data_IF_559758087765
#
_entry.id   IF_559758087765
#
_cell.length_a   1.000
_cell.length_b   1.000
_cell.length_c   1.000
_cell.angle_alpha   90.00
_cell.angle_beta   90.00
_cell.angle_gamma   90.00
#
_symmetry.space_group_name_H-M   'P 1'
#
loop_
_entity.id
_entity.type
_entity.pdbx_description
1 polymer ?
#
# COMPACT_ATOMS: atom_id res chain seq x y z
N UNK A 1 -29.53 -21.15 35.91
CA UNK A 1 -28.60 -21.93 35.24
C UNK A 1 -29.17 -20.75 33.80
N UNK A 2 -30.50 -21.23 33.53
CA UNK A 2 -30.98 -20.49 31.96
C UNK A 2 -31.20 -18.90 32.07
N UNK A 3 -31.14 -17.93 33.45
CA UNK A 3 -31.12 -16.78 33.38
C UNK A 3 -30.40 -16.14 33.36
N UNK A 4 -28.58 -16.25 33.35
CA UNK A 4 -27.39 -16.33 32.58
C UNK A 4 -27.13 -16.54 31.36
N UNK A 5 -27.96 -17.49 30.58
CA UNK A 5 -28.13 -17.56 29.49
C UNK A 5 -29.09 -16.59 28.64
N UNK A 6 -29.91 -16.02 29.30
CA UNK A 6 -30.96 -14.74 29.02
C UNK A 6 -30.51 -13.33 28.99
N UNK A 7 -29.41 -13.42 29.84
CA UNK A 7 -28.56 -12.18 29.97
C UNK A 7 -27.61 -12.21 28.86
N UNK A 8 -27.12 -13.47 28.99
CA UNK A 8 -26.07 -13.47 27.18
C UNK A 8 -26.13 -12.81 26.20
N UNK A 9 -27.52 -13.83 25.56
CA UNK A 9 -28.22 -13.67 24.54
C UNK A 9 -28.62 -11.90 24.16
N UNK A 10 -29.17 -11.25 25.89
CA UNK A 10 -29.72 -9.83 25.48
C UNK A 10 -28.41 -8.90 25.34
N UNK A 11 -27.33 -9.10 25.92
CA UNK A 11 -25.66 -8.29 25.72
C UNK A 11 -25.46 -8.98 24.09
N UNK A 12 -25.14 -10.14 23.39
CA UNK A 12 -25.27 -10.43 22.33
C UNK A 12 -25.92 -9.53 21.34
N UNK A 13 -27.26 -9.43 21.51
CA UNK A 13 -28.13 -8.30 20.66
C UNK A 13 -28.16 -6.87 20.80
N UNK A 14 -27.77 -6.53 21.93
CA UNK A 14 -26.92 -4.88 22.45
C UNK A 14 -25.86 -4.53 21.44
N UNK A 15 -24.94 -5.55 21.63
CA UNK A 15 -23.75 -5.36 20.68
C UNK A 15 -23.76 -5.31 19.58
N UNK A 16 -24.81 -6.45 18.61
CA UNK A 16 -25.17 -6.62 17.19
C UNK A 16 -26.10 -5.33 16.59
N UNK A 17 -26.54 -4.50 17.73
CA UNK A 17 -27.24 -3.00 17.76
C UNK A 17 -26.11 -2.14 16.76
N UNK A 18 -25.31 -2.04 17.97
CA UNK A 18 -24.11 -0.80 18.26
C UNK A 18 -23.28 -1.16 17.06
N UNK A 19 -23.14 -2.55 16.42
CA UNK A 19 -22.26 -2.39 15.37
C UNK A 19 -23.27 -1.97 13.98
N UNK A 20 -24.11 -1.97 13.77
CA UNK A 20 -25.32 -1.99 12.99
C UNK A 20 -25.72 -0.16 13.14
N UNK A 21 -25.64 0.36 14.22
CA UNK A 21 -25.07 1.69 14.21
C UNK A 21 -24.10 2.49 13.92
N UNK A 22 -23.22 1.74 14.32
CA UNK A 22 -21.94 2.39 13.38
C UNK A 22 -21.72 2.16 12.56
N UNK A 23 -22.35 1.35 11.45
CA UNK A 23 -22.58 0.59 9.85
C UNK A 23 -22.89 1.59 9.32
N UNK A 24 -24.60 2.19 9.87
CA UNK A 24 -25.27 3.20 9.52
C UNK A 24 -24.66 4.46 9.46
N UNK A 25 -23.94 5.16 10.36
CA UNK A 25 -23.34 6.30 10.45
C UNK A 25 -22.02 6.34 9.32
N UNK A 26 -21.43 5.20 9.34
CA UNK A 26 -20.16 4.91 8.12
C UNK A 26 -20.94 5.47 6.86
N UNK A 27 -21.83 4.37 6.75
CA UNK A 27 -22.47 4.50 5.35
C UNK A 27 -23.57 5.98 4.71
N UNK A 28 -23.60 6.58 5.74
CA UNK A 28 -23.97 8.06 6.14
C UNK A 28 -23.31 8.99 5.68
N UNK A 29 -22.15 9.15 6.54
CA UNK A 29 -20.46 9.72 6.27
C UNK A 29 -20.26 9.74 4.73
N UNK A 30 -20.09 8.27 4.61
CA UNK A 30 -20.14 7.89 2.79
C UNK A 30 -20.61 8.51 1.70
N UNK A 31 -22.09 8.62 2.03
CA UNK A 31 -22.84 9.58 1.43
C UNK A 31 -23.00 10.80 1.27
N UNK A 32 -22.22 11.52 1.96
CA UNK A 32 -22.18 13.07 2.52
C UNK A 32 -21.03 13.41 2.07
N UNK A 33 -19.99 12.74 1.93
CA UNK A 33 -18.75 13.21 1.42
C UNK A 33 -18.96 12.63 -0.29
N UNK A 34 -19.22 11.87 -1.04
CA UNK A 34 -19.69 11.87 -2.13
C UNK A 34 -20.97 12.97 -2.73
N UNK A 35 -21.79 13.08 -2.32
CA UNK A 35 -22.50 14.31 -2.20
C UNK A 35 -21.87 15.68 -2.56
N UNK A 36 -20.67 16.02 -1.64
CA UNK A 36 -19.66 17.20 -1.45
C UNK A 36 -18.84 16.81 -2.31
N UNK A 37 -18.18 16.08 -2.99
CA UNK A 37 -17.59 15.62 -4.04
C UNK A 37 -18.09 16.15 -5.59
N UNK A 38 -19.56 15.51 -5.41
CA UNK A 38 -19.87 16.03 -6.48
C UNK A 38 -19.98 17.53 -6.78
N UNK A 39 -20.73 18.05 -5.50
CA UNK A 39 -21.03 20.00 -5.42
C UNK A 39 -19.75 20.29 -6.19
N UNK A 40 -18.64 19.88 -5.27
CA UNK A 40 -16.76 20.22 -5.92
C UNK A 40 -16.90 20.34 -7.62
N UNK A 41 -16.72 19.15 -7.60
CA UNK A 41 -16.74 19.09 -8.85
C UNK A 41 -17.61 19.87 -10.33
N UNK A 42 -19.07 19.99 -9.79
CA UNK A 42 -20.08 21.19 -10.37
C UNK A 42 -19.28 22.67 -10.51
N UNK A 43 -19.12 22.94 -9.12
CA UNK A 43 -18.89 24.40 -8.95
C UNK A 43 -17.11 24.57 -9.95
N UNK A 44 -16.61 23.79 -9.93
CA UNK A 44 -15.10 23.37 -11.02
C UNK A 44 -15.43 23.72 -11.78
N UNK A 45 -15.73 23.12 -12.86
CA UNK A 45 -16.47 22.95 -14.17
C UNK A 45 -17.43 24.28 -14.42
N UNK A 46 -18.18 24.76 -13.76
CA UNK A 46 -19.16 26.14 -13.75
C UNK A 46 -18.12 27.13 -13.80
N UNK A 47 -16.98 27.19 -13.15
CA UNK A 47 -16.00 28.59 -13.21
C UNK A 47 -15.36 27.79 -14.62
N UNK A 48 -14.60 27.15 -14.54
CA UNK A 48 -14.11 26.36 -16.55
C UNK A 48 -15.08 27.13 -17.58
N UNK A 49 -15.98 26.39 -17.69
CA UNK A 49 -16.92 27.23 -19.08
C UNK A 49 -17.25 28.43 -18.52
N UNK A 50 -17.40 29.23 -17.47
CA UNK A 50 -17.44 30.78 -17.22
C UNK A 50 -16.40 31.47 -17.67
N UNK A 51 -14.91 30.58 -17.63
CA UNK A 51 -13.54 31.28 -17.91
C UNK A 51 -13.36 31.01 -19.40
N UNK A 52 -14.46 30.32 -20.11
CA UNK A 52 -13.82 29.87 -21.71
C UNK A 52 -14.70 30.92 -22.26
N UNK A 53 -16.00 31.22 -21.54
CA UNK A 53 -17.03 31.74 -22.68
C UNK A 53 -16.45 33.45 -22.26
N UNK A 54 -15.71 33.78 -21.60
CA UNK A 54 -15.02 34.85 -21.13
C UNK A 54 -13.94 35.47 -22.33
N UNK A 55 -13.24 34.33 -22.60
CA UNK A 55 -12.06 34.79 -23.37
C UNK A 55 -12.54 34.86 -25.17
N UNK A 56 -13.88 33.90 -25.63
CA UNK A 56 -14.46 34.37 -26.34
C UNK A 56 -15.02 35.48 -27.07
N UNK A 57 -15.58 35.95 -25.88
CA UNK A 57 -16.29 37.40 -26.05
C UNK A 57 -14.82 38.66 -26.49
N UNK A 58 -13.81 38.34 -25.84
CA UNK A 58 -12.72 39.31 -26.30
C UNK A 58 -12.34 39.39 -27.30
N UNK A 59 -12.24 38.70 -28.36
CA UNK A 59 -11.85 38.55 -29.38
C UNK A 59 -12.84 39.23 -30.72
N UNK A 60 -13.16 40.30 -30.46
CA UNK A 60 -13.87 41.11 -31.49
C UNK A 60 -13.03 41.70 -32.25
N UNK A 61 -12.44 40.56 -33.48
CA UNK A 61 -11.23 41.17 -34.55
C UNK A 61 -11.75 42.42 -35.00
N UNK A 62 -11.57 43.83 -34.81
CA UNK A 62 -10.63 44.77 -36.08
C UNK A 62 -10.53 44.23 -36.85
N UNK A 63 -11.25 43.78 -38.30
CA UNK A 63 -10.94 43.73 -39.58
C UNK A 63 -10.95 44.81 -40.18
N UNK A 64 -9.28 45.23 -40.06
CA UNK A 64 -9.71 46.50 -41.39
C UNK A 64 -9.98 46.37 -42.75
N UNK A 65 -11.19 46.77 -43.24
CA UNK A 65 -11.30 46.79 -44.23
C UNK A 65 -10.78 47.77 -45.57
N UNK A 66 -9.85 46.81 -45.95
CA UNK A 66 -9.17 47.14 -47.41
C UNK A 66 -9.86 46.32 -48.72
N UNK A 67 -10.49 46.59 -49.11
CA UNK A 67 -10.70 46.58 -50.67
C UNK A 67 -10.46 44.74 -51.14
N UNK A 68 -11.41 44.72 -51.80
CA UNK A 68 -11.12 44.06 -53.09
C UNK A 68 -10.67 43.12 -53.34
N UNK A 69 -11.64 41.61 -53.70
CA UNK A 69 -11.77 40.87 -55.50
C UNK A 69 -12.44 39.62 -55.42
N UNK A 70 -13.24 39.88 -56.28
CA UNK A 70 -14.30 38.57 -56.68
C UNK A 70 -13.69 37.60 -57.27
N UNK A 71 -14.24 36.31 -56.48
CA UNK A 71 -14.25 34.68 -57.23
C UNK A 71 -14.90 33.90 -56.35
N UNK A 72 -16.22 33.37 -57.60
CA UNK A 72 -16.77 32.53 -56.89
C UNK A 72 -17.13 31.62 -56.27
N UNK A 73 -17.65 30.75 -55.32
CA UNK A 73 -17.28 28.86 -55.26
C UNK A 73 -17.10 28.20 -54.19
N UNK A 74 -17.59 28.41 -53.00
CA UNK A 74 -17.51 27.31 -52.12
C UNK A 74 -18.74 27.57 -51.09
N UNK A 75 -20.04 26.48 -51.91
CA UNK A 75 -20.87 25.71 -50.98
C UNK A 75 -20.65 24.59 -50.77
N UNK A 76 -19.93 24.16 -49.53
CA UNK A 76 -20.49 22.52 -49.27
C UNK A 76 -20.04 22.73 -47.75
N UNK A 77 -20.04 24.05 -46.57
CA UNK A 77 -19.86 23.89 -45.68
C UNK A 77 -21.22 24.04 -44.43
N UNK A 78 -22.26 24.79 -44.99
CA UNK A 78 -23.29 24.57 -44.27
C UNK A 78 -24.24 22.92 -44.11
N UNK A 79 -23.82 21.60 -45.01
CA UNK A 79 -24.37 20.64 -45.56
C UNK A 79 -23.18 19.84 -44.62
N UNK A 80 -22.45 20.22 -44.28
CA UNK A 80 -21.58 19.29 -43.47
C UNK A 80 -21.65 19.54 -42.22
N UNK A 81 -21.98 20.53 -41.58
CA UNK A 81 -22.20 20.80 -40.39
C UNK A 81 -23.95 20.82 -40.13
N UNK A 82 -24.40 20.67 -41.01
CA UNK A 82 -26.17 20.39 -40.20
C UNK A 82 -25.76 18.24 -40.41
N UNK A 83 -24.69 18.01 -40.86
CA UNK A 83 -25.12 16.37 -40.82
C UNK A 83 -23.76 15.99 -39.80
N UNK A 84 -23.10 16.56 -39.78
CA UNK A 84 -22.64 16.51 -38.12
C UNK A 84 -23.54 16.47 -36.76
N UNK A 85 -24.44 17.43 -36.54
CA UNK A 85 -25.26 17.82 -35.92
C UNK A 85 -26.58 16.67 -35.74
N UNK A 86 -26.61 15.99 -37.08
CA UNK A 86 -27.63 14.60 -36.56
C UNK A 86 -26.93 13.63 -36.23
N UNK A 87 -25.47 13.18 -35.80
CA UNK A 87 -24.67 12.59 -35.89
C UNK A 87 -24.85 12.41 -34.73
N UNK A 88 -24.89 13.28 -33.73
CA UNK A 88 -24.51 13.41 -32.07
C UNK A 88 -25.67 13.06 -31.14
N UNK A 89 -27.13 13.40 -32.00
CA UNK A 89 -27.98 12.99 -31.30
C UNK A 89 -28.79 11.83 -31.17
N UNK A 90 -28.33 10.95 -32.22
CA UNK A 90 -28.74 9.32 -32.57
C UNK A 90 -28.04 8.83 -31.21
N UNK A 91 -26.81 8.85 -31.23
CA UNK A 91 -25.85 8.45 -29.99
C UNK A 91 -26.11 8.15 -28.74
N UNK A 92 -26.48 9.13 -28.44
CA UNK A 92 -28.19 10.03 -26.79
C UNK A 92 -29.14 9.21 -26.64
N UNK A 93 -29.86 8.60 -27.79
CA UNK A 93 -30.98 7.85 -27.63
C UNK A 93 -30.63 6.15 -27.47
N UNK A 94 -29.78 5.80 -27.73
CA UNK A 94 -29.40 4.12 -27.93
C UNK A 94 -28.62 3.82 -26.62
N UNK A 95 -28.46 4.75 -25.43
CA UNK A 95 -27.80 5.04 -24.19
C UNK A 95 -28.63 4.36 -23.32
N UNK A 96 -29.91 4.92 -23.49
CA UNK A 96 -30.90 4.85 -22.74
C UNK A 96 -31.84 4.04 -22.81
N UNK A 97 -31.47 2.66 -23.41
CA UNK A 97 -32.30 1.62 -23.02
C UNK A 97 -32.19 0.49 -22.62
N UNK A 98 -30.69 0.83 -22.54
CA UNK A 98 -30.09 -1.06 -22.18
C UNK A 98 -29.98 -0.75 -20.41
N UNK A 99 -30.29 0.14 -19.88
CA UNK A 99 -30.12 0.12 -18.02
C UNK A 99 -31.39 -0.35 -17.27
N UNK A 100 -32.87 -0.83 -17.85
CA UNK A 100 -33.70 -1.27 -17.20
C UNK A 100 -33.60 -2.73 -16.93
N UNK A 101 -32.89 -3.60 -17.28
CA UNK A 101 -33.29 -5.13 -16.61
C UNK A 101 -31.98 -5.34 -16.07
N UNK A 102 -31.99 -5.39 -14.83
CA UNK A 102 -31.17 -6.47 -13.78
C UNK A 102 -31.28 -6.22 -12.22
N UNK A 103 -32.39 -6.68 -11.52
CA UNK A 103 -33.19 -6.83 -10.31
C UNK A 103 -32.93 -8.19 -10.18
N UNK A 104 -32.30 -8.96 -9.43
CA UNK A 104 -32.11 -10.29 -9.37
C UNK A 104 -31.71 -10.39 -8.05
N UNK A 105 -32.61 -11.10 -6.93
CA UNK A 105 -32.50 -11.13 -5.83
C UNK A 105 -31.36 -12.26 -5.07
N UNK A 106 -30.33 -11.99 -4.34
CA UNK A 106 -29.17 -12.79 -4.22
C UNK A 106 -28.70 -13.00 -2.19
N UNK A 107 -29.64 -13.27 -1.49
CA UNK A 107 -28.82 -13.37 0.00
C UNK A 107 -27.81 -14.61 -0.01
N UNK A 108 -26.75 -13.67 0.72
CA UNK A 108 -25.44 -14.06 1.21
C UNK A 108 -25.24 -13.91 2.64
N UNK A 109 -25.92 -15.07 3.54
CA UNK A 109 -25.12 -15.37 4.66
C UNK A 109 -23.96 -15.04 4.86
N UNK A 110 -23.22 -14.49 5.28
CA UNK A 110 -21.60 -14.44 5.11
C UNK A 110 -21.39 -14.89 6.93
N UNK A 111 -20.56 -16.40 7.08
CA UNK A 111 -20.58 -16.51 8.61
C UNK A 111 -19.12 -15.35 8.82
N UNK A 112 -19.09 -14.85 10.20
CA UNK A 112 -17.98 -13.97 10.64
C UNK A 112 -17.45 -14.60 12.14
N UNK A 113 -16.23 -15.47 11.26
CA UNK A 113 -15.49 -15.81 12.70
C UNK A 113 -14.65 -14.35 13.59
N UNK A 114 -15.01 -14.13 14.59
CA UNK A 114 -14.84 -13.22 15.40
C UNK A 114 -13.37 -14.13 16.29
N UNK A 115 -12.41 -13.94 16.16
CA UNK A 115 -10.90 -14.36 17.07
C UNK A 115 -10.80 -12.99 17.65
N UNK A 116 -11.11 -12.96 18.98
CA UNK A 116 -10.62 -11.72 19.81
C UNK A 116 -9.09 -11.87 20.75
N UNK A 117 -8.40 -11.51 20.15
CA UNK A 117 -7.43 -11.09 21.08
C UNK A 117 -7.19 -9.81 21.81
N UNK A 118 -7.88 -10.16 23.06
CA UNK A 118 -7.57 -9.29 24.24
C UNK A 118 -6.22 -9.22 24.82
N UNK A 119 -5.18 -8.17 24.72
CA UNK A 119 -3.62 -7.96 24.48
C UNK A 119 -3.67 -6.48 25.48
N UNK A 120 -3.52 -6.51 27.32
CA UNK A 120 -3.15 -5.72 27.50
C UNK A 120 -1.82 -5.30 27.57
N UNK A 121 -0.98 -3.95 27.03
CA UNK A 121 0.17 -3.21 27.09
C UNK A 121 0.63 -2.88 28.15
N UNK A 122 1.94 -3.47 28.84
CA UNK A 122 2.54 -2.84 30.05
C UNK A 122 3.34 -1.87 29.68
N UNK A 123 3.21 -0.68 30.28
CA UNK A 123 3.27 0.41 30.18
C UNK A 123 5.64 0.15 30.49
N UNK A 124 6.31 0.87 29.74
CA UNK A 124 7.45 0.24 29.79
C UNK A 124 8.60 1.70 29.82
N UNK A 125 8.91 2.26 30.43
CA UNK A 125 9.25 3.78 30.62
C UNK A 125 10.70 3.28 30.90
N UNK A 126 11.85 3.43 29.69
CA UNK A 126 12.90 3.05 30.22
C UNK A 126 14.07 4.35 30.17
N UNK A 127 14.50 4.30 31.28
CA UNK A 127 15.37 5.46 32.21
C UNK A 127 16.47 4.79 32.03
N UNK A 128 17.51 5.33 31.04
CA UNK A 128 18.66 4.70 30.32
C UNK A 128 19.94 5.84 31.20
N UNK A 129 20.41 5.79 32.38
CA UNK A 129 21.25 5.73 32.90
C UNK A 129 22.44 4.64 32.85
N UNK A 130 23.58 5.18 32.88
CA UNK A 130 24.75 4.36 32.82
C UNK A 130 25.60 4.34 31.66
N UNK A 131 26.89 5.26 31.99
CA UNK A 131 27.98 5.61 31.16
C UNK A 131 28.82 4.27 31.46
N UNK A 132 29.35 3.56 30.49
CA UNK A 132 30.39 2.14 30.60
C UNK A 132 31.26 3.42 30.87
N UNK A 133 32.25 2.75 32.05
CA UNK A 133 33.69 2.98 32.30
C UNK A 133 34.66 1.98 31.61
N UNK A 134 35.73 2.84 31.00
CA UNK A 134 36.88 2.67 29.91
C UNK A 134 37.74 1.95 30.95
N UNK A 135 37.59 0.51 30.00
CA UNK A 135 38.88 -0.69 31.21
C UNK A 135 40.10 -0.27 30.69
N UNK A 136 41.06 0.26 31.03
CA UNK A 136 42.48 0.06 31.31
C UNK A 136 42.89 -1.04 31.29
N UNK A 137 43.34 -1.39 30.13
CA UNK A 137 44.83 -2.40 29.77
C UNK A 137 45.99 -2.68 31.03
N UNK A 138 45.94 -3.88 31.45
CA UNK A 138 46.86 -3.91 32.50
C UNK A 138 48.01 -4.91 31.65
N UNK A 139 48.99 -5.10 31.91
CA UNK A 139 49.67 -5.92 31.47
C UNK A 139 50.23 -7.33 32.65
N UNK A 140 49.54 -8.58 31.93
CA UNK A 140 49.79 -9.33 32.99
C UNK A 140 51.27 -10.25 33.17
N UNK A 141 51.56 -10.27 33.80
CA UNK A 141 52.88 -11.15 34.11
C UNK A 141 53.11 -11.96 33.85
N UNK A 142 54.42 -12.68 33.26
CA UNK A 142 55.01 -13.96 33.04
C UNK A 142 55.13 -14.93 34.38
N UNK A 143 54.35 -16.00 35.06
CA UNK A 143 55.63 -16.68 35.45
C UNK A 143 55.19 -17.84 34.96
N UNK A 144 56.49 -18.66 34.35
CA UNK A 144 57.04 -19.64 34.13
C UNK A 144 57.15 -20.54 35.27
N UNK A 145 57.03 -21.72 35.52
CA UNK A 145 58.01 -23.28 36.57
C UNK A 145 56.79 -23.34 37.04
N UNK A 146 55.90 -24.81 36.72
CA UNK A 146 55.93 -26.05 37.02
C UNK A 146 55.92 -27.11 35.96
N UNK A 147 56.71 -27.48 35.14
CA UNK A 147 56.42 -29.31 34.31
C UNK A 147 56.25 -29.92 35.66
N UNK A 148 54.79 -30.53 35.96
CA UNK A 148 55.10 -31.90 36.86
C UNK A 148 53.89 -32.61 35.41
N UNK A 149 54.62 -34.02 35.20
CA UNK A 149 54.54 -34.64 33.78
C UNK A 149 53.25 -35.13 34.24
N UNK A 150 52.14 -34.74 33.23
CA UNK A 150 50.80 -35.29 33.47
C UNK A 150 50.78 -36.55 32.82
N UNK A 151 50.27 -37.61 32.81
CA UNK A 151 50.58 -38.98 32.53
C UNK A 151 49.41 -39.12 31.04
N UNK A 152 50.28 -40.47 30.25
CA UNK A 152 49.94 -40.30 28.40
C UNK A 152 48.11 -40.29 28.40
N UNK A 153 47.82 -41.10 30.11
CA UNK A 153 46.78 -41.54 30.12
C UNK A 153 45.43 -40.65 30.28
N UNK A 154 46.26 -39.53 31.16
CA UNK A 154 45.25 -38.32 31.06
C UNK A 154 44.94 -37.35 30.05
N UNK A 155 45.93 -37.35 29.46
CA UNK A 155 45.81 -36.67 27.97
C UNK A 155 44.76 -37.41 26.68
N UNK A 156 44.54 -38.40 27.31
CA UNK A 156 43.66 -39.00 26.22
C UNK A 156 41.83 -38.75 26.73
N UNK A 157 42.11 -38.91 27.99
CA UNK A 157 40.19 -38.57 28.85
C UNK A 157 39.88 -37.42 28.70
N UNK A 158 41.04 -36.17 28.74
CA UNK A 158 40.10 -34.76 28.48
C UNK A 158 40.03 -34.53 27.13
N UNK A 159 40.68 -35.19 26.05
CA UNK A 159 40.28 -34.46 24.55
C UNK A 159 39.05 -35.08 24.53
N UNK A 160 38.11 -36.53 25.30
CA UNK A 160 36.96 -36.69 24.77
C UNK A 160 35.70 -35.83 25.36
N UNK A 161 35.82 -35.00 26.80
CA UNK A 161 35.21 -34.35 27.00
C UNK A 161 34.69 -32.56 26.65
N UNK A 162 36.05 -32.40 25.81
CA UNK A 162 36.06 -31.19 25.07
C UNK A 162 35.20 -31.02 23.65
N UNK A 163 35.15 -31.79 22.98
CA UNK A 163 34.63 -32.28 21.55
C UNK A 163 32.77 -32.09 21.84
N UNK A 164 32.41 -32.30 23.38
CA UNK A 164 31.09 -32.54 23.63
C UNK A 164 30.17 -31.22 23.68
N UNK A 165 31.70 -30.37 24.46
CA UNK A 165 31.19 -28.81 25.13
C UNK A 165 31.15 -27.54 23.86
N UNK A 166 31.54 -27.90 22.39
CA UNK A 166 31.68 -27.26 21.40
C UNK A 166 30.37 -27.07 20.38
N UNK A 167 29.93 -28.42 20.51
CA UNK A 167 28.82 -28.68 19.33
C UNK A 167 27.76 -28.60 20.01
N UNK A 168 27.34 -27.79 21.52
CA UNK A 168 25.96 -27.10 22.15
C UNK A 168 25.99 -25.48 22.04
N UNK A 169 27.39 -25.19 21.19
CA UNK A 169 27.10 -23.29 20.98
C UNK A 169 26.37 -22.73 19.70
N UNK A 170 26.77 -23.84 18.59
CA UNK A 170 26.41 -23.58 17.12
C UNK A 170 25.03 -23.40 16.89
N UNK A 171 24.25 -24.11 17.74
CA UNK A 171 22.19 -24.42 17.54
C UNK A 171 21.64 -23.36 18.01
N UNK A 172 22.60 -22.23 18.79
CA UNK A 172 21.41 -21.12 19.40
C UNK A 172 21.75 -19.78 18.75
N UNK A 173 21.83 -19.83 17.41
CA UNK A 173 21.50 -18.90 16.00
C UNK A 173 20.17 -18.78 15.83
N UNK A 174 19.16 -17.76 17.30
CA UNK A 174 17.54 -17.87 17.08
C UNK A 174 17.73 -17.17 15.66
N UNK A 175 16.40 -18.50 14.89
CA UNK A 175 16.13 -18.18 13.91
C UNK A 175 15.48 -16.60 13.96
N UNK A 176 16.23 -15.91 12.69
CA UNK A 176 15.76 -14.64 12.84
C UNK A 176 14.47 -14.45 13.54
N UNK A 177 13.86 -13.26 14.26
CA UNK A 177 11.96 -13.57 14.34
C UNK A 177 11.19 -12.99 13.10
N UNK A 178 10.69 -13.79 12.28
CA UNK A 178 10.14 -12.88 11.55
C UNK A 178 9.25 -11.81 12.09
N UNK A 179 9.84 -10.22 11.81
CA UNK A 179 9.07 -9.31 12.46
C UNK A 179 8.08 -9.24 11.21
N UNK A 180 7.19 -8.90 11.04
CA UNK A 180 5.25 -8.66 10.41
C UNK A 180 6.10 -7.30 10.32
N UNK A 181 5.73 -7.03 8.90
CA UNK A 181 6.08 -5.82 8.62
C UNK A 181 5.25 -4.84 9.64
N UNK A 182 5.84 -4.05 10.17
CA UNK A 182 5.12 -3.16 11.30
C UNK A 182 4.41 -1.96 9.94
N UNK A 183 2.66 -1.91 9.80
CA UNK A 183 2.36 -0.82 8.79
C UNK A 183 1.43 -0.57 10.18
N UNK A 184 1.54 1.18 9.97
CA UNK A 184 0.75 1.85 10.17
C UNK A 184 0.25 3.36 9.79
N UNK A 185 -0.12 4.17 10.02
CA UNK A 185 -1.02 4.91 9.29
C UNK A 185 -0.51 6.65 9.70
N UNK A 186 0.13 7.15 9.12
CA UNK A 186 0.76 8.36 8.90
C UNK A 186 -0.18 9.80 8.35
N UNK A 187 -1.06 10.56 9.10
CA UNK A 187 -1.77 11.09 8.17
C UNK A 187 -3.17 10.02 7.15
N UNK A 188 -3.26 10.80 6.36
CA UNK A 188 -3.85 10.15 5.63
C UNK A 188 -2.94 9.09 4.59
N UNK A 189 -1.94 8.88 5.04
CA UNK A 189 -0.21 7.74 3.94
C UNK A 189 -0.81 6.28 5.02
N UNK A 190 -0.42 5.35 3.82
CA UNK A 190 -0.49 4.02 4.51
C UNK A 190 1.49 3.65 4.34
N UNK A 191 1.87 3.48 5.67
CA UNK A 191 3.59 3.36 5.75
C UNK A 191 3.79 1.78 6.20
N UNK A 192 4.38 1.26 5.58
CA UNK A 192 4.91 0.04 5.37
C UNK A 192 6.71 -0.24 6.19
N UNK A 193 7.10 -0.24 7.22
CA UNK A 193 7.99 -0.59 7.40
C UNK A 193 8.83 -1.75 6.99
N UNK A 194 9.94 -1.98 5.64
CA UNK A 194 10.40 -2.50 5.41
C UNK A 194 11.70 -3.06 6.11
N UNK A 195 12.52 -1.73 6.83
CA UNK A 195 13.80 -1.83 7.88
C UNK A 195 13.70 -0.72 8.56
N UNK A 196 14.28 -0.43 9.92
CA UNK A 196 14.38 0.87 10.35
C UNK A 196 14.82 1.66 9.98
N UNK A 197 15.06 1.90 8.47
CA UNK A 197 15.43 2.49 7.95
C UNK A 197 14.60 3.20 6.35
N UNK A 198 14.12 1.84 6.30
CA UNK A 198 13.81 1.84 5.19
C UNK A 198 12.12 1.68 4.85
N UNK A 199 11.11 2.45 4.10
CA UNK A 199 9.52 2.14 4.53
C UNK A 199 9.16 2.50 2.61
N UNK A 200 7.87 2.15 2.73
CA UNK A 200 6.99 2.32 1.50
C UNK A 200 5.88 3.01 2.06
N UNK A 201 5.92 3.89 1.22
CA UNK A 201 4.29 5.09 1.67
C UNK A 201 3.51 4.93 0.51
N UNK A 202 2.47 4.80 0.81
CA UNK A 202 1.10 4.70 -0.34
C UNK A 202 0.11 6.09 0.44
N UNK A 203 -0.35 6.97 -0.58
CA UNK A 203 -1.20 7.77 -0.19
C UNK A 203 -1.22 8.67 -2.21
N UNK A 204 -2.42 9.60 -1.29
CA UNK A 204 -2.54 10.64 -2.89
C UNK A 204 -1.57 12.30 -2.43
N UNK A 205 -0.83 12.44 -3.54
CA UNK A 205 -0.21 13.26 -3.44
C UNK A 205 -1.20 15.20 -4.01
N UNK A 206 -2.12 15.26 -2.54
CA UNK A 206 -2.95 16.34 -2.85
C UNK A 206 -2.85 17.42 -3.57
N UNK A 207 -1.60 17.96 -3.69
CA UNK A 207 -1.19 19.41 -4.56
C UNK A 207 -1.42 18.84 -5.69
N UNK A 208 -1.10 17.33 -6.66
CA UNK A 208 -1.10 17.09 -7.85
C UNK A 208 -2.57 16.06 -8.29
N UNK A 209 -3.22 15.68 -6.63
CA UNK A 209 -4.45 15.09 -6.91
C UNK A 209 -3.55 13.49 -7.31
N UNK A 210 -2.62 13.03 -7.61
CA UNK A 210 -2.41 11.81 -8.40
C UNK A 210 -1.67 10.98 -7.07
N UNK A 211 -1.88 9.58 -7.08
CA UNK A 211 -1.71 8.19 -6.45
C UNK A 211 -0.20 8.07 -6.30
N UNK A 212 0.94 8.04 -5.32
CA UNK A 212 2.16 7.65 -5.61
C UNK A 212 2.29 6.53 -4.66
N UNK A 213 3.28 5.71 -4.94
CA UNK A 213 3.81 5.02 -4.50
C UNK A 213 5.54 4.85 -3.95
N UNK A 214 5.67 5.63 -2.84
CA UNK A 214 7.19 6.01 -2.40
C UNK A 214 8.02 5.00 -2.07
N UNK A 215 9.10 4.63 -2.88
CA UNK A 215 10.21 3.56 -1.66
C UNK A 215 11.02 4.40 -1.41
N UNK A 216 11.59 4.30 0.21
CA UNK A 216 12.50 5.62 0.39
C UNK A 216 13.35 5.06 1.70
N UNK A 217 14.75 5.61 1.39
CA UNK A 217 15.14 5.69 2.48
C UNK A 217 14.71 6.73 3.70
N UNK A 218 14.52 6.44 5.07
CA UNK A 218 14.47 7.62 6.08
C UNK A 218 15.44 7.80 7.72
N UNK A 219 15.90 9.22 7.61
CA UNK A 219 16.65 9.50 8.50
C UNK A 219 15.69 8.99 9.44
N UNK A 220 16.58 8.23 11.14
CA UNK A 220 16.08 8.11 12.24
C UNK A 220 16.02 9.35 12.91
N UNK A 221 15.38 9.88 13.03
CA UNK A 221 14.81 10.99 14.38
C UNK A 221 15.04 11.11 15.42
N UNK A 222 15.98 11.44 16.46
CA UNK A 222 15.86 11.30 17.77
C UNK A 222 13.91 11.44 18.60
N UNK A 223 13.96 10.26 17.87
CA UNK A 223 12.08 10.34 18.43
C UNK A 223 11.66 9.19 17.18
N UNK A 224 10.30 8.59 17.50
CA UNK A 224 9.61 8.48 16.55
C UNK A 224 9.13 9.08 15.15
N UNK A 225 9.56 9.83 15.14
CA UNK A 225 9.50 10.52 13.56
C UNK A 225 10.65 10.48 12.81
N UNK A 226 10.01 9.91 11.81
CA UNK A 226 11.28 9.95 10.56
C UNK A 226 10.82 10.47 9.34
N UNK A 227 12.25 11.05 8.65
CA UNK A 227 12.53 12.12 7.96
C UNK A 227 12.53 11.41 6.58
N UNK A 228 12.12 11.64 5.38
CA UNK A 228 12.39 10.92 4.00
C UNK A 228 13.94 10.98 3.46
N UNK A 229 14.66 10.43 3.40
CA UNK A 229 16.04 10.97 2.66
C UNK A 229 15.63 10.95 1.24
N UNK A 230 16.92 12.04 0.20
CA UNK A 230 16.63 12.13 -1.16
C UNK A 230 17.21 11.13 -1.69
N UNK A 231 17.59 9.86 -0.99
CA UNK A 231 17.34 8.49 -1.47
C UNK A 231 15.91 8.05 -1.70
N UNK A 232 15.44 7.18 -2.61
CA UNK A 232 14.36 6.79 -3.13
C UNK A 232 13.67 6.96 -4.34
N UNK A 233 12.77 5.96 -4.69
CA UNK A 233 11.51 6.39 -5.93
C UNK A 233 10.53 6.42 -5.62
N UNK A 234 9.44 7.23 -6.46
CA UNK A 234 7.92 7.36 -6.14
C UNK A 234 7.32 7.22 -7.48
N UNK A 235 6.76 5.64 -7.58
CA UNK A 235 6.16 4.94 -8.39
C UNK A 235 4.75 5.28 -9.18
N UNK A 236 4.15 5.76 -9.87
CA UNK A 236 2.80 6.08 -9.92
C UNK A 236 2.27 4.69 -10.27
N UNK A 237 0.30 4.53 -9.80
CA UNK A 237 0.10 3.69 -9.66
C UNK A 237 0.30 2.18 -11.25
N UNK A 238 0.38 3.22 -12.22
CA UNK A 238 0.87 2.39 -13.07
C UNK A 238 2.25 1.46 -13.39
N UNK A 239 2.99 2.49 -12.94
CA UNK A 239 4.44 1.85 -12.70
C UNK A 239 4.41 0.86 -11.87
N UNK A 240 3.60 1.15 -10.58
CA UNK A 240 3.53 0.03 -9.80
C UNK A 240 2.99 -1.26 -9.69
N UNK A 241 2.06 -1.29 -10.59
CA UNK A 241 1.74 -2.37 -11.40
C UNK A 241 2.03 -3.38 -12.28
N UNK A 242 2.74 -2.32 -13.04
CA UNK A 242 3.86 -3.35 -14.20
C UNK A 242 4.98 -3.87 -13.20
N UNK A 243 5.72 -3.31 -12.16
CA UNK A 243 6.48 -3.85 -11.70
C UNK A 243 6.01 -4.83 -10.46
N UNK A 244 5.03 -4.92 -10.08
CA UNK A 244 3.98 -6.21 -9.74
C UNK A 244 3.64 -6.97 -10.56
N UNK A 245 3.53 -7.03 -11.32
CA UNK A 245 3.17 -8.52 -12.44
C UNK A 245 4.74 -8.96 -12.96
N UNK A 246 5.46 -8.49 -12.49
CA UNK A 246 7.14 -8.67 -12.78
C UNK A 246 7.73 -9.74 -12.03
N UNK A 247 7.12 -9.54 -10.42
CA UNK A 247 7.24 -9.78 -9.36
C UNK A 247 7.83 -11.56 -8.86
N UNK A 248 7.43 -12.18 -10.12
CA UNK A 248 7.59 -13.63 -9.61
C UNK A 248 9.31 -14.10 -10.68
N UNK A 249 8.77 -13.05 -11.55
CA UNK A 249 10.20 -13.64 -12.80
C UNK A 249 11.37 -12.75 -11.75
N UNK A 250 11.37 -11.57 -11.27
CA UNK A 250 12.80 -11.08 -10.77
C UNK A 250 12.63 -11.82 -9.55
N UNK A 251 12.30 -12.72 -8.49
CA UNK A 251 12.13 -13.97 -7.77
C UNK A 251 13.11 -14.82 -7.94
N UNK A 252 12.67 -15.39 -9.08
CA UNK A 252 13.16 -16.20 -10.23
C UNK A 252 14.58 -15.88 -10.59
N UNK A 253 15.30 -14.90 -10.91
CA UNK A 253 16.19 -14.40 -11.03
C UNK A 253 16.99 -14.20 -9.45
N UNK A 254 16.74 -13.93 -8.89
CA UNK A 254 17.40 -13.57 -7.40
C UNK A 254 17.60 -15.25 -6.89
N UNK A 255 16.68 -16.13 -7.17
CA UNK A 255 17.60 -17.24 -6.61
C UNK A 255 18.64 -17.92 -7.54
N UNK A 256 18.55 -17.83 -9.28
CA UNK A 256 19.75 -18.40 -10.07
C UNK A 256 20.52 -17.56 -9.28
N UNK A 257 20.97 -16.23 -9.53
CA UNK A 257 21.65 -15.59 -9.14
C UNK A 257 22.92 -15.85 -7.62
N UNK A 258 22.01 -16.43 -6.96
CA UNK A 258 21.99 -17.00 -5.39
C UNK A 258 22.59 -18.31 -5.58
N UNK A 259 22.30 -19.09 -6.34
CA UNK A 259 23.12 -20.39 -6.97
C UNK A 259 23.95 -20.23 -7.50
N UNK A 260 24.64 -19.36 -8.53
CA UNK A 260 25.58 -18.63 -9.09
C UNK A 260 26.78 -18.65 -8.63
N UNK A 261 26.39 -17.76 -7.25
CA UNK A 261 27.70 -16.98 -6.55
C UNK A 261 27.67 -17.85 -5.29
N UNK A 262 27.34 -19.24 -4.80
CA UNK A 262 27.59 -19.90 -4.28
C UNK A 262 27.02 -19.42 -2.73
N UNK A 263 25.85 -18.33 -2.70
CA UNK A 263 25.36 -18.00 -1.52
C UNK A 263 24.10 -19.27 -1.21
N UNK A 264 24.92 -19.84 -0.22
CA UNK A 264 24.24 -20.96 0.22
C UNK A 264 22.12 -20.83 0.32
N UNK A 265 21.57 -21.61 -0.30
CA UNK A 265 20.07 -21.69 -0.73
C UNK A 265 19.49 -21.97 0.92
N UNK A 266 19.80 -21.51 2.16
CA UNK A 266 19.26 -22.29 3.70
C UNK A 266 19.04 -20.77 3.73
N UNK A 267 19.48 -19.48 3.31
CA UNK A 267 18.96 -18.13 4.00
C UNK A 267 18.29 -17.06 2.75
N UNK A 268 18.25 -17.91 1.39
CA UNK A 268 17.54 -17.07 0.41
C UNK A 268 15.72 -17.74 0.29
N UNK A 269 15.88 -18.75 0.74
CA UNK A 269 14.45 -20.03 0.23
C UNK A 269 13.38 -19.46 1.37
N UNK A 270 13.70 -19.70 2.21
CA UNK A 270 12.33 -19.56 3.35
C UNK A 270 12.12 -18.16 3.75
N UNK A 271 12.50 -17.36 3.40
CA UNK A 271 12.00 -16.02 3.59
C UNK A 271 10.92 -15.37 2.92
N UNK A 272 10.54 -16.12 1.43
CA UNK A 272 9.53 -15.25 0.32
C UNK A 272 8.43 -15.99 0.39
N UNK A 273 8.66 -17.36 0.57
CA UNK A 273 7.57 -18.42 0.22
C UNK A 273 6.06 -18.68 1.27
N UNK A 274 6.61 -17.41 2.65
CA UNK A 274 5.35 -17.10 3.44
C UNK A 274 4.40 -15.96 3.06
N UNK A 275 4.91 -15.50 1.77
CA UNK A 275 4.09 -14.21 1.57
C UNK A 275 3.24 -14.65 0.39
N UNK A 276 2.63 -15.80 0.45
CA UNK A 276 1.82 -16.65 -0.16
C UNK A 276 0.42 -15.28 0.04
N UNK A 277 0.64 -14.57 -0.76
CA UNK A 277 -0.41 -13.46 -1.17
C UNK A 277 -1.86 -14.46 -1.34
N UNK A 278 -3.03 -14.44 -0.98
CA UNK A 278 -3.97 -15.56 -0.73
C UNK A 278 -4.59 -15.56 -2.14
N UNK A 279 -4.18 -16.09 -2.46
CA UNK A 279 -5.30 -16.59 -3.96
C UNK A 279 -6.13 -17.68 -3.74
N UNK A 280 -6.79 -17.38 -3.06
CA UNK A 280 -8.32 -17.63 -2.86
C UNK A 280 -8.63 -17.09 -4.34
N UNK A 281 -8.84 -17.85 -5.01
CA UNK A 281 -9.72 -18.47 -5.86
C UNK A 281 -10.86 -16.78 -7.00
N UNK A 282 -10.96 -16.23 -6.51
CA UNK A 282 -11.91 -15.27 -6.60
C UNK A 282 -11.31 -14.12 -6.95
N UNK A 283 -10.73 -14.28 -8.69
CA UNK A 283 -11.73 -13.22 -9.95
C UNK A 283 -10.53 -11.51 -10.01
N UNK A 284 -9.52 -12.15 -10.88
CA UNK A 284 -8.76 -10.74 -11.33
C UNK A 284 -9.93 -9.23 -11.92
N UNK A 285 -10.99 -9.61 -11.40
CA UNK A 285 -12.66 -8.58 -12.28
C UNK A 285 -12.32 -7.61 -10.87
N UNK A 286 -11.96 -6.98 -9.87
CA UNK A 286 -12.45 -6.35 -9.15
C UNK A 286 -11.38 -4.82 -9.70
N UNK A 287 -10.05 -5.19 -9.97
CA UNK A 287 -9.23 -3.80 -10.05
C UNK A 287 -9.75 -3.62 -11.09
N UNK A 288 -9.58 -4.47 -12.40
CA UNK A 288 -10.27 -4.32 -14.00
C UNK A 288 -11.45 -3.62 -13.78
N UNK A 289 -12.67 -3.67 -13.22
CA UNK A 289 -14.11 -3.18 -12.96
C UNK A 289 -13.66 -1.72 -11.78
N UNK A 290 -12.82 -1.48 -11.14
CA UNK A 290 -12.53 -0.57 -11.03
C UNK A 290 -11.83 0.68 -11.43
N UNK A 291 -10.93 0.17 -12.44
CA UNK A 291 -10.72 1.11 -13.80
C UNK A 291 -11.60 0.84 -15.01
N UNK A 292 -12.75 0.43 -14.99
CA UNK A 292 -13.44 0.41 -15.92
C UNK A 292 -14.45 1.57 -15.66
N UNK A 293 -14.89 1.74 -14.64
CA UNK A 293 -15.40 2.78 -13.35
C UNK A 293 -15.00 3.63 -13.54
N UNK A 294 -13.50 4.12 -13.35
CA UNK A 294 -13.25 5.61 -13.74
C UNK A 294 -12.73 5.91 -14.95
N UNK A 295 -12.42 4.85 -15.86
CA UNK A 295 -12.68 5.63 -17.02
C UNK A 295 -13.81 5.78 -18.24
N UNK A 296 -14.74 5.18 -17.27
CA UNK A 296 -16.39 5.29 -18.13
C UNK A 296 -16.91 6.94 -16.87
N UNK A 297 -16.61 7.26 -15.99
CA UNK A 297 -16.43 8.96 -15.70
C UNK A 297 -16.24 9.24 -15.87
N UNK A 298 -14.74 9.18 -16.86
CA UNK A 298 -13.65 10.14 -17.26
C UNK A 298 -14.53 10.53 -18.92
N UNK A 299 -14.93 9.52 -19.86
CA UNK A 299 -15.69 9.87 -20.96
C UNK A 299 -16.48 10.35 -21.35
N UNK A 300 -17.64 10.55 -20.10
CA UNK A 300 -18.72 11.09 -19.78
C UNK A 300 -18.96 12.29 -19.74
N UNK A 301 -17.53 12.76 -19.88
CA UNK A 301 -17.44 14.88 -19.40
C UNK A 301 -16.91 15.35 -21.07
N UNK A 302 -16.80 14.82 -21.92
CA UNK A 302 -16.13 15.23 -22.96
C UNK A 302 -17.45 14.59 -24.48
#
# INVERSE_FOLDING_TARGET
>A
MEERLLEKDRELEEQKMKVREKQIELDVSKLMHKEMLEQMIKAVVKEEVKSAMQEESKVEIEIPLTQAETVASTQPTKALLQQLQEFTQQDTEQSLVASSQHSVDGNLESTIRQDEVVGDTPDRSYESEGGEPVRFFQPGRSQNDRQEGLSLQELLQDNSRHIGMQQSQVARQRAPKERNPIRFVEGSEIVYELSGKKMVKMGYWAAQGIFLVHIRDYKGGRGAIHYPDPKGIALTLDVWETLFANVEDMNQDVQELARNHGIGQQQVGNRFDSYQYGRQGDSFSTASRINASINDASRSVF
#
